data_IF_830250766094
#
_entry.id   IF_830250766094
#
_cell.length_a   1.000
_cell.length_b   1.000
_cell.length_c   1.000
_cell.angle_alpha   90.00
_cell.angle_beta   90.00
_cell.angle_gamma   90.00
#
_symmetry.space_group_name_H-M   'P 1'
#
loop_
_entity.id
_entity.type
_entity.pdbx_description
1 polymer ?
#
# COMPACT_ATOMS: atom_id res chain seq x y z
N UNK A 1 -35.90 32.01 -29.78
CA UNK A 1 -36.04 30.79 -31.04
C UNK A 1 -34.84 30.16 -30.92
N UNK A 2 -35.17 28.64 -30.86
CA UNK A 2 -34.54 27.70 -30.99
C UNK A 2 -33.66 27.19 -31.79
N UNK A 3 -32.70 26.58 -31.42
CA UNK A 3 -32.10 25.72 -32.13
C UNK A 3 -30.96 24.40 -31.41
N UNK A 4 -31.64 23.45 -31.20
CA UNK A 4 -31.49 22.06 -30.42
C UNK A 4 -31.06 21.26 -31.69
N UNK A 5 -29.42 21.42 -31.61
CA UNK A 5 -28.54 20.29 -32.76
C UNK A 5 -28.65 19.30 -31.84
N UNK A 6 -29.83 18.32 -32.18
CA UNK A 6 -29.46 16.77 -32.17
C UNK A 6 -28.66 16.27 -32.50
N UNK A 7 -27.68 15.23 -31.66
CA UNK A 7 -26.40 14.81 -32.38
C UNK A 7 -27.01 13.17 -32.00
N UNK A 8 -26.40 12.63 -32.38
CA UNK A 8 -27.18 10.68 -32.86
C UNK A 8 -26.48 10.26 -31.35
N UNK A 9 -26.98 9.02 -31.20
CA UNK A 9 -26.29 8.05 -29.88
C UNK A 9 -25.67 7.17 -31.72
N UNK A 10 -24.13 7.18 -30.85
CA UNK A 10 -23.74 5.58 -31.86
C UNK A 10 -23.53 4.92 -30.53
N UNK A 11 -24.55 3.60 -30.12
CA UNK A 11 -24.19 2.54 -29.61
C UNK A 11 -23.59 1.52 -30.15
N UNK A 12 -22.58 1.17 -29.11
CA UNK A 12 -21.86 -0.20 -29.74
C UNK A 12 -21.64 -1.15 -28.49
N UNK A 13 -22.17 -1.80 -28.19
CA UNK A 13 -22.32 -3.32 -27.75
C UNK A 13 -21.11 -3.82 -28.15
N UNK A 14 -20.01 -4.55 -27.54
CA UNK A 14 -19.41 -5.29 -27.56
C UNK A 14 -19.10 -6.99 -26.70
N UNK A 15 -19.99 -7.20 -26.39
CA UNK A 15 -19.48 -8.90 -25.43
C UNK A 15 -18.65 -9.64 -26.22
N UNK A 16 -17.46 -9.94 -25.98
CA UNK A 16 -16.96 -11.15 -26.47
C UNK A 16 -16.14 -11.99 -25.46
N UNK A 17 -16.76 -13.08 -24.90
CA UNK A 17 -16.28 -13.79 -24.25
C UNK A 17 -15.83 -15.37 -25.36
N UNK A 18 -14.77 -15.48 -24.97
CA UNK A 18 -13.83 -17.05 -25.49
C UNK A 18 -13.45 -17.75 -24.75
N UNK A 19 -13.94 -18.76 -24.78
CA UNK A 19 -13.64 -19.99 -23.61
C UNK A 19 -12.49 -21.01 -24.49
N UNK A 20 -11.94 -21.55 -23.76
CA UNK A 20 -11.54 -23.05 -23.51
C UNK A 20 -10.36 -23.46 -25.30
N UNK A 21 -9.22 -23.88 -25.41
CA UNK A 21 -8.96 -25.45 -24.04
C UNK A 21 -8.22 -26.16 -25.14
N UNK A 22 -7.90 -27.20 -24.52
CA UNK A 22 -7.07 -28.59 -25.06
C UNK A 22 -4.97 -27.85 -24.73
N UNK A 23 -4.64 -28.82 -23.84
CA UNK A 23 -4.61 -30.57 -23.41
C UNK A 23 -3.20 -31.35 -24.12
N UNK A 24 -2.50 -31.80 -23.45
CA UNK A 24 -1.76 -33.55 -24.42
C UNK A 24 -0.35 -32.83 -23.43
N UNK A 25 0.35 -33.88 -23.27
CA UNK A 25 0.34 -35.25 -22.98
C UNK A 25 1.10 -35.93 -22.45
N UNK A 26 0.95 -36.77 -21.47
CA UNK A 26 2.09 -38.23 -21.07
C UNK A 26 3.71 -38.09 -21.00
N UNK A 27 4.47 -38.62 -20.10
CA UNK A 27 4.50 -40.31 -19.90
C UNK A 27 5.04 -40.43 -18.66
N UNK A 28 5.35 -41.70 -17.83
CA UNK A 28 5.70 -42.22 -17.27
C UNK A 28 7.02 -43.17 -17.55
N UNK A 29 8.18 -43.24 -16.74
CA UNK A 29 8.97 -44.31 -16.24
C UNK A 29 9.57 -43.95 -15.41
N UNK A 30 9.62 -45.45 -14.46
CA UNK A 30 10.15 -45.66 -13.35
C UNK A 30 11.54 -46.32 -13.55
N UNK A 31 12.56 -45.88 -12.46
CA UNK A 31 14.01 -46.66 -11.74
C UNK A 31 14.44 -46.49 -11.04
N UNK A 32 14.83 -47.62 -9.97
CA UNK A 32 14.44 -47.82 -8.51
C UNK A 32 15.59 -47.25 -7.89
N UNK A 33 16.10 -46.87 -6.74
CA UNK A 33 16.98 -46.73 -5.15
C UNK A 33 18.49 -47.73 -5.72
N UNK A 34 19.58 -47.64 -5.16
CA UNK A 34 19.46 -46.62 -4.10
C UNK A 34 20.78 -46.03 -3.92
N UNK A 35 21.32 -45.12 -2.67
CA UNK A 35 22.35 -44.85 -1.70
C UNK A 35 22.31 -43.53 -0.89
N UNK A 36 22.77 -44.59 0.54
CA UNK A 36 23.06 -43.51 1.48
C UNK A 36 23.90 -42.25 1.21
N UNK A 37 23.39 -41.08 1.87
CA UNK A 37 24.80 -40.30 2.45
C UNK A 37 24.19 -39.09 2.31
N UNK A 38 24.14 -37.92 4.26
CA UNK A 38 24.42 -36.86 4.62
C UNK A 38 24.36 -36.02 3.78
N UNK A 39 23.17 -34.98 3.51
CA UNK A 39 23.65 -33.59 3.73
C UNK A 39 22.82 -32.77 4.74
N UNK A 40 23.47 -32.78 6.11
CA UNK A 40 22.46 -31.46 6.80
C UNK A 40 23.87 -30.78 6.28
N UNK A 41 23.44 -29.69 6.01
CA UNK A 41 24.40 -28.50 5.91
C UNK A 41 23.50 -27.13 5.20
N UNK A 42 23.13 -26.30 5.75
CA UNK A 42 23.37 -25.20 5.33
C UNK A 42 22.45 -24.14 5.83
N UNK A 43 22.34 -23.40 6.46
CA UNK A 43 22.08 -21.59 6.69
C UNK A 43 20.55 -21.78 6.16
N UNK A 44 19.55 -21.89 7.99
CA UNK A 44 18.38 -20.82 8.50
C UNK A 44 19.27 -19.96 8.13
N UNK A 45 19.96 -18.83 7.27
CA UNK A 45 19.39 -17.07 7.09
C UNK A 45 18.26 -16.80 8.06
N UNK A 46 18.96 -16.24 8.79
CA UNK A 46 17.83 -15.53 9.83
C UNK A 46 17.80 -14.33 8.91
N UNK A 47 16.19 -14.52 7.72
CA UNK A 47 15.83 -12.99 6.90
C UNK A 47 15.54 -11.93 7.99
N UNK A 48 16.61 -11.12 7.84
CA UNK A 48 16.56 -9.98 8.21
C UNK A 48 15.30 -9.09 7.57
N UNK A 49 14.47 -9.34 8.00
CA UNK A 49 13.00 -8.40 7.61
C UNK A 49 12.72 -7.11 8.18
N UNK A 50 13.64 -6.66 7.54
CA UNK A 50 14.06 -5.17 7.50
C UNK A 50 13.63 -4.83 6.02
N UNK A 51 13.24 -3.51 5.81
CA UNK A 51 13.55 -2.75 5.00
C UNK A 51 12.65 -2.74 3.33
N UNK A 52 11.69 -3.49 3.22
CA UNK A 52 10.48 -2.99 2.12
C UNK A 52 9.62 -2.25 2.04
N UNK A 53 9.97 -1.32 1.81
CA UNK A 53 8.83 0.10 2.08
C UNK A 53 7.80 -0.57 1.33
N UNK A 54 6.38 -0.49 1.37
CA UNK A 54 5.45 -0.91 0.81
C UNK A 54 5.21 -0.09 -0.88
N UNK A 55 4.75 -0.78 -1.68
CA UNK A 55 5.03 -0.20 -3.28
C UNK A 55 4.32 1.36 -2.99
N UNK A 56 2.92 0.88 -2.48
CA UNK A 56 1.57 1.99 -2.39
C UNK A 56 2.24 3.10 -1.45
N UNK A 57 3.31 2.99 -0.40
CA UNK A 57 3.48 4.16 -0.10
C UNK A 57 4.73 4.45 -0.33
N UNK A 58 5.39 4.19 -1.31
CA UNK A 58 6.48 4.79 -1.55
C UNK A 58 5.92 5.82 -3.37
N UNK A 59 4.85 4.97 -3.99
CA UNK A 59 3.77 5.83 -4.74
C UNK A 59 3.25 6.88 -4.04
N UNK A 60 2.89 7.17 -2.85
CA UNK A 60 2.50 8.52 -2.21
C UNK A 60 3.53 9.38 -1.94
N UNK A 61 4.78 8.66 -1.13
CA UNK A 61 5.99 9.83 -1.27
C UNK A 61 6.24 10.01 -2.18
N UNK A 62 6.56 9.77 -3.61
CA UNK A 62 6.67 9.88 -4.77
C UNK A 62 6.10 11.34 -5.52
N UNK A 63 4.67 10.96 -5.18
CA UNK A 63 3.73 12.04 -5.32
C UNK A 63 3.53 13.13 -4.11
N UNK A 64 4.06 13.08 -3.39
CA UNK A 64 4.18 14.48 -2.06
C UNK A 64 5.10 14.99 -2.99
N UNK A 65 6.21 14.52 -3.42
CA UNK A 65 7.59 15.34 -3.80
C UNK A 65 7.14 16.55 -4.93
N UNK A 66 6.02 15.97 -5.54
CA UNK A 66 5.29 16.56 -6.66
C UNK A 66 4.57 18.12 -6.79
N UNK A 67 4.45 17.95 -5.07
CA UNK A 67 3.38 19.28 -4.50
C UNK A 67 4.26 20.40 -4.30
N UNK A 68 3.37 21.27 -4.60
CA UNK A 68 3.98 22.95 -3.90
C UNK A 68 4.49 22.66 -2.34
N UNK A 69 5.51 23.71 -1.94
CA UNK A 69 5.62 23.53 -0.54
C UNK A 69 4.56 23.27 0.43
N UNK A 70 3.67 24.32 -0.23
CA UNK A 70 2.29 24.69 1.04
C UNK A 70 1.30 23.18 1.39
N UNK A 71 1.19 22.66 0.17
CA UNK A 71 0.55 21.86 -0.04
C UNK A 71 1.42 20.38 0.47
N UNK A 72 2.52 20.21 0.33
CA UNK A 72 3.03 19.15 0.42
C UNK A 72 3.43 18.52 2.11
N UNK A 73 3.07 17.34 2.24
CA UNK A 73 3.14 16.63 3.54
C UNK A 73 4.78 17.21 3.87
N UNK A 74 4.68 16.82 5.48
CA UNK A 74 6.13 17.62 5.75
C UNK A 74 6.81 15.72 5.96
N UNK A 75 6.26 14.74 6.73
CA UNK A 75 6.58 13.65 7.11
C UNK A 75 6.27 12.21 7.15
N UNK A 76 6.66 11.34 6.60
CA UNK A 76 5.75 10.27 6.74
C UNK A 76 6.60 9.11 7.69
N UNK A 77 6.18 8.91 8.81
CA UNK A 77 6.33 8.21 9.74
C UNK A 77 5.88 6.90 9.79
N UNK A 78 6.66 5.70 10.14
CA UNK A 78 6.52 3.89 10.20
C UNK A 78 6.26 4.43 11.66
N UNK A 79 4.95 3.32 12.23
CA UNK A 79 4.72 2.84 13.42
C UNK A 79 4.52 1.30 13.46
N UNK A 80 4.43 0.58 14.46
CA UNK A 80 3.73 -0.46 15.15
C UNK A 80 2.53 0.38 15.74
N UNK A 81 1.31 -0.19 15.08
CA UNK A 81 -0.14 -0.18 15.90
C UNK A 81 -0.93 -0.96 16.11
N UNK A 82 -1.09 -1.47 16.76
CA UNK A 82 -1.89 -3.28 16.91
C UNK A 82 -1.18 -3.91 16.25
N UNK A 83 -0.42 -3.89 16.66
CA UNK A 83 1.01 -5.21 16.14
C UNK A 83 0.49 -5.12 14.85
N UNK A 84 0.36 -4.27 14.29
CA UNK A 84 0.28 -3.75 12.34
C UNK A 84 1.61 -2.60 12.54
N UNK A 85 1.78 -2.92 11.03
CA UNK A 85 2.86 -1.71 10.32
C UNK A 85 1.92 -0.59 10.03
N UNK A 86 1.78 0.30 10.25
CA UNK A 86 1.10 1.47 9.96
C UNK A 86 1.93 3.14 9.75
N UNK A 87 1.58 3.68 8.59
CA UNK A 87 1.88 5.11 7.96
C UNK A 87 1.78 5.96 8.30
N UNK A 88 1.93 6.85 9.16
CA UNK A 88 0.97 8.46 9.20
C UNK A 88 2.07 9.32 8.69
N UNK A 89 1.52 10.04 8.17
CA UNK A 89 1.35 10.72 7.04
C UNK A 89 1.35 12.36 7.26
N UNK A 90 2.43 13.19 8.01
CA UNK A 90 2.37 15.01 8.44
C UNK A 90 2.54 15.83 7.70
N UNK A 91 1.30 16.34 7.57
CA UNK A 91 0.59 17.53 6.41
C UNK A 91 1.50 18.68 7.01
N UNK A 92 1.53 19.34 6.52
CA UNK A 92 2.05 20.88 6.60
C UNK A 92 0.59 21.63 7.67
N UNK A 93 -0.01 21.89 8.07
CA UNK A 93 -0.89 22.67 8.42
C UNK A 93 -1.71 21.55 9.26
N UNK A 94 -2.23 22.24 10.59
CA UNK A 94 -2.83 21.58 11.93
C UNK A 94 -4.74 21.62 11.12
N UNK A 95 -4.71 22.08 10.12
CA UNK A 95 -5.90 21.91 9.66
C UNK A 95 -6.56 21.30 8.60
N UNK A 96 -5.24 20.59 8.57
CA UNK A 96 -5.38 19.17 7.53
C UNK A 96 -5.17 17.86 8.61
N UNK A 97 -6.34 16.97 8.04
CA UNK A 97 -6.03 15.70 9.15
C UNK A 97 -4.35 14.96 8.51
N UNK A 98 -4.01 14.68 9.85
CA UNK A 98 -2.95 13.81 9.44
C UNK A 98 -3.14 12.13 9.59
N UNK A 99 -2.82 11.47 8.03
CA UNK A 99 -3.67 10.05 7.86
C UNK A 99 -2.83 9.04 8.09
N UNK A 100 -3.61 8.11 8.59
CA UNK A 100 -2.72 6.82 8.55
C UNK A 100 -3.47 5.39 7.84
N UNK A 101 -2.39 5.07 7.29
CA UNK A 101 -2.30 3.94 6.71
C UNK A 101 -2.04 2.71 6.93
N UNK A 102 -2.27 1.64 6.28
CA UNK A 102 -1.90 0.08 6.46
C UNK A 102 -0.55 -0.28 5.37
N UNK A 103 0.11 -1.23 5.70
CA UNK A 103 0.90 -1.81 3.98
C UNK A 103 0.05 -1.90 2.91
N UNK A 104 -1.11 -1.95 2.97
CA UNK A 104 -1.68 -2.14 1.71
C UNK A 104 -2.34 -0.66 1.38
N UNK A 105 -2.40 0.06 1.54
CA UNK A 105 -2.70 1.62 2.24
C UNK A 105 -3.67 1.64 2.27
N UNK A 106 -4.51 0.74 2.88
CA UNK A 106 -6.16 1.08 3.25
C UNK A 106 -6.19 2.67 4.25
N UNK A 107 -6.56 3.28 4.02
CA UNK A 107 -7.13 4.30 5.23
C UNK A 107 -7.95 4.17 6.38
N UNK A 108 -7.00 4.21 7.85
CA UNK A 108 -7.56 3.60 9.05
C UNK A 108 -7.96 4.79 9.46
N UNK A 109 -7.49 6.03 9.23
CA UNK A 109 -8.21 7.18 10.11
C UNK A 109 -7.43 8.44 10.04
N UNK A 110 -7.42 9.38 11.07
CA UNK A 110 -6.80 10.78 11.32
C UNK A 110 -6.75 10.86 12.77
N UNK A 111 -5.72 10.65 13.57
CA UNK A 111 -5.65 10.90 14.62
C UNK A 111 -5.57 11.90 15.72
N UNK A 112 -5.07 13.48 14.20
CA UNK A 112 -5.05 14.40 14.65
C UNK A 112 -5.10 15.25 13.54
N UNK A 113 -4.54 16.50 13.94
CA UNK A 113 -5.32 17.79 12.36
C UNK A 113 -6.78 17.43 12.39
N UNK A 114 -6.95 18.31 11.38
CA UNK A 114 -8.66 19.07 10.76
C UNK A 114 -8.39 20.24 11.92
N UNK A 115 -9.80 21.13 11.31
CA UNK A 115 -9.86 22.53 12.17
C UNK A 115 -10.11 22.40 14.36
N UNK A 116 -10.39 21.58 14.81
CA UNK A 116 -10.39 21.05 15.72
C UNK A 116 -8.91 20.23 16.63
N UNK A 117 -8.07 19.61 15.59
CA UNK A 117 -6.89 19.15 15.79
C UNK A 117 -7.38 17.60 16.61
N UNK A 118 -8.62 17.33 16.17
CA UNK A 118 -8.58 15.83 16.80
C UNK A 118 -8.77 15.21 15.88
N UNK A 119 -8.40 15.34 14.72
CA UNK A 119 -8.32 14.10 13.62
C UNK A 119 -10.28 14.07 13.52
N UNK A 120 -10.24 12.86 12.67
CA UNK A 120 -11.42 12.12 12.00
C UNK A 120 -12.04 11.19 13.21
N UNK A 121 -11.36 10.90 13.90
CA UNK A 121 -11.91 10.19 15.47
C UNK A 121 -12.40 8.49 14.80
N UNK A 122 -11.54 8.19 14.03
CA UNK A 122 -11.64 6.89 13.84
C UNK A 122 -10.67 5.82 14.24
N UNK A 123 -9.68 6.41 15.21
CA UNK A 123 -8.32 5.83 15.58
C UNK A 123 -7.93 6.69 16.90
N UNK A 124 -8.80 6.48 17.76
CA UNK A 124 -8.55 7.85 18.82
C UNK A 124 -7.51 7.14 19.75
N UNK A 125 -7.27 5.83 19.93
CA UNK A 125 -6.24 5.58 20.40
C UNK A 125 -5.04 5.45 19.89
N UNK A 126 -4.80 6.17 18.65
CA UNK A 126 -3.25 6.10 17.74
C UNK A 126 -2.60 5.85 18.92
N UNK A 127 -2.07 7.79 19.34
CA UNK A 127 -1.00 8.03 19.65
C UNK A 127 -0.39 7.51 21.52
N UNK A 128 -1.58 6.63 21.88
CA UNK A 128 -1.43 5.99 23.03
C UNK A 128 -1.43 4.35 22.65
N UNK A 129 -1.65 3.88 21.63
CA UNK A 129 -0.80 2.26 21.40
C UNK A 129 0.02 2.61 20.28
N UNK A 130 0.46 3.37 19.44
CA UNK A 130 1.34 3.49 18.55
C UNK A 130 2.90 3.23 19.18
N UNK A 131 3.34 2.42 18.69
CA UNK A 131 5.02 2.74 19.46
C UNK A 131 5.92 2.41 17.86
N UNK A 132 7.47 2.28 18.24
CA UNK A 132 8.13 1.93 17.27
C UNK A 132 8.03 3.11 16.19
N UNK A 133 8.02 4.17 16.61
CA UNK A 133 8.35 5.27 15.08
C UNK A 133 9.46 5.57 14.85
N UNK A 134 9.59 5.29 13.46
CA UNK A 134 10.80 5.27 12.40
C UNK A 134 10.28 6.15 11.16
N UNK A 135 11.10 7.11 10.88
CA UNK A 135 11.06 8.17 9.84
C UNK A 135 11.36 7.50 8.77
N UNK A 136 10.42 7.25 7.33
CA UNK A 136 10.49 6.41 6.18
C UNK A 136 11.13 7.97 4.99
N UNK A 137 9.88 9.26 5.09
CA UNK A 137 10.33 10.04 4.61
C UNK A 137 10.08 11.42 4.97
N UNK A 138 10.78 12.69 5.29
CA UNK A 138 10.67 13.84 5.24
C UNK A 138 11.18 14.83 4.33
N UNK A 139 10.43 16.58 4.30
CA UNK A 139 10.82 17.53 3.62
C UNK A 139 12.47 17.83 4.32
N UNK A 140 13.25 18.30 3.18
CA UNK A 140 14.12 19.52 3.71
C UNK A 140 13.78 20.37 4.63
N UNK A 141 14.58 20.98 5.66
CA UNK A 141 14.01 22.24 6.64
C UNK A 141 14.53 23.14 5.65
#
# INVERSE_FOLDING_TARGET
MIRFILIPLAVMLSCGSTKTGQTAKTDSTIIEEPAVMNQRDSAILPEATDMVLPTCIKNKIDSFKLKEPHERPQRVLEYMYKRKKVYYVVMPCCDFFNEVYDDKCNYLGAPDGGFTGKGDGKIPDFFEEAKSEKLVWGTPK
#
